data_IF_910959774904
#
_entry.id   IF_910959774904
#
_cell.length_a   1.000
_cell.length_b   1.000
_cell.length_c   1.000
_cell.angle_alpha   90.00
_cell.angle_beta   90.00
_cell.angle_gamma   90.00
#
_symmetry.space_group_name_H-M   'P 1'
#
loop_
_entity.id
_entity.type
_entity.pdbx_description
1 polymer ?
#
# COMPACT_ATOMS: atom_id res chain seq x y z
N UNK A 1 -33.21 -52.80 12.48
CA UNK A 1 -33.28 -51.55 12.07
C UNK A 1 -32.62 -50.70 12.36
N UNK A 2 -32.22 -50.20 13.64
CA UNK A 2 -31.71 -48.93 14.12
C UNK A 2 -30.31 -48.38 13.40
N UNK A 3 -29.41 -49.55 13.26
CA UNK A 3 -28.29 -49.41 12.49
C UNK A 3 -27.91 -48.70 11.53
N UNK A 4 -28.84 -48.46 10.60
CA UNK A 4 -28.94 -47.97 9.34
C UNK A 4 -28.78 -46.54 9.63
N UNK A 5 -29.92 -46.08 10.51
CA UNK A 5 -30.10 -44.60 10.74
C UNK A 5 -29.15 -43.97 11.31
N UNK A 6 -28.42 -44.32 12.24
CA UNK A 6 -26.90 -44.31 12.97
C UNK A 6 -25.75 -43.82 11.86
N UNK A 7 -25.89 -44.85 11.02
CA UNK A 7 -24.77 -44.28 9.77
C UNK A 7 -24.90 -43.26 8.90
N UNK A 8 -26.36 -43.22 8.71
CA UNK A 8 -26.61 -42.19 7.71
C UNK A 8 -26.37 -40.67 8.81
N UNK A 9 -26.86 -40.83 10.32
CA UNK A 9 -26.77 -39.53 10.91
C UNK A 9 -24.88 -38.94 11.28
N UNK A 10 -24.04 -40.14 11.58
CA UNK A 10 -22.62 -39.82 11.41
C UNK A 10 -22.23 -39.64 9.99
N UNK A 11 -22.86 -39.61 8.92
CA UNK A 11 -22.07 -39.35 7.77
C UNK A 11 -22.55 -38.02 7.24
N UNK A 12 -24.06 -37.66 7.84
CA UNK A 12 -24.48 -36.21 7.77
C UNK A 12 -23.41 -35.07 9.07
N UNK A 13 -23.36 -35.78 10.00
CA UNK A 13 -22.15 -34.89 10.77
C UNK A 13 -20.69 -34.78 10.40
N UNK A 14 -20.31 -35.45 10.16
CA UNK A 14 -18.98 -35.78 8.99
C UNK A 14 -18.87 -35.07 8.01
N UNK A 15 -20.18 -34.57 6.98
CA UNK A 15 -20.38 -33.50 5.75
C UNK A 15 -20.29 -32.64 6.29
N UNK A 16 -21.01 -31.74 7.47
CA UNK A 16 -21.06 -30.97 8.17
C UNK A 16 -19.76 -30.20 8.78
N UNK A 17 -19.22 -31.21 9.79
CA UNK A 17 -17.87 -31.12 10.08
C UNK A 17 -16.69 -30.46 8.84
N UNK A 18 -16.80 -31.02 7.52
CA UNK A 18 -15.60 -31.27 6.49
C UNK A 18 -16.12 -29.48 6.23
N UNK A 19 -17.30 -29.03 5.87
CA UNK A 19 -17.53 -27.84 5.67
C UNK A 19 -17.35 -26.46 6.21
N UNK A 20 -17.28 -27.08 7.75
CA UNK A 20 -16.57 -26.15 8.98
C UNK A 20 -15.37 -25.80 9.20
N UNK A 21 -14.03 -26.84 8.28
CA UNK A 21 -12.84 -26.75 8.22
C UNK A 21 -12.37 -26.23 7.04
N UNK A 22 -13.30 -25.63 6.26
CA UNK A 22 -13.10 -25.38 4.85
C UNK A 22 -13.02 -23.18 4.96
N UNK A 23 -12.38 -22.97 6.20
CA UNK A 23 -12.45 -21.57 6.70
C UNK A 23 -11.08 -21.04 5.51
N UNK A 24 -11.85 -20.63 4.47
CA UNK A 24 -10.70 -19.53 3.53
C UNK A 24 -10.66 -18.52 4.29
N UNK A 25 -8.99 -18.47 5.28
CA UNK A 25 -8.17 -17.72 5.39
C UNK A 25 -7.40 -17.17 3.74
N UNK A 26 -8.22 -16.18 3.44
CA UNK A 26 -7.52 -14.85 2.69
C UNK A 26 -6.28 -14.39 3.95
N UNK A 27 -5.53 -14.89 3.40
CA UNK A 27 -4.40 -14.35 4.24
C UNK A 27 -3.77 -13.66 3.03
N UNK A 28 -3.37 -12.51 3.47
CA UNK A 28 -2.83 -11.51 2.38
C UNK A 28 -1.28 -11.37 3.19
N UNK A 29 -0.61 -12.42 2.06
CA UNK A 29 0.78 -12.77 2.33
C UNK A 29 1.85 -11.28 2.38
N UNK A 30 2.57 -11.55 3.27
CA UNK A 30 3.26 -9.93 3.42
C UNK A 30 3.99 -9.63 2.46
N UNK A 31 4.89 -10.63 1.85
CA UNK A 31 5.16 -10.39 0.31
C UNK A 31 4.52 -10.32 -0.65
N UNK A 32 2.83 -9.87 -0.95
CA UNK A 32 2.14 -9.55 -1.47
C UNK A 32 2.02 -7.81 -1.37
N UNK A 33 2.57 -6.92 -0.44
CA UNK A 33 2.58 -6.00 0.35
C UNK A 33 4.01 -4.80 0.20
N UNK A 34 4.06 -3.65 -0.33
CA UNK A 34 4.98 -2.75 -0.49
C UNK A 34 5.34 -1.54 0.44
N UNK A 35 5.64 -1.98 1.05
CA UNK A 35 5.82 -1.39 2.65
C UNK A 35 6.62 0.08 2.21
N UNK A 36 5.91 1.09 2.33
CA UNK A 36 6.49 2.42 2.24
C UNK A 36 7.23 3.26 3.22
N UNK A 37 8.31 3.83 3.09
CA UNK A 37 8.85 4.13 4.92
C UNK A 37 8.99 5.51 4.09
N UNK A 38 8.94 6.31 2.85
CA UNK A 38 8.80 7.46 2.74
C UNK A 38 8.30 7.90 1.51
N UNK A 39 7.20 9.38 1.00
CA UNK A 39 6.49 9.43 0.37
C UNK A 39 7.10 10.98 -0.47
N UNK A 40 7.42 11.19 -1.69
CA UNK A 40 7.60 12.38 -1.48
C UNK A 40 6.30 12.81 -2.49
N UNK A 41 5.99 14.17 -1.98
CA UNK A 41 4.92 14.34 -3.36
C UNK A 41 4.83 16.28 -3.47
N UNK A 42 4.90 16.09 -4.94
CA UNK A 42 4.73 17.07 -5.90
C UNK A 42 3.59 17.75 -6.53
N UNK A 43 3.54 18.87 -7.26
CA UNK A 43 2.75 19.70 -7.98
C UNK A 43 3.63 20.29 -9.16
N UNK A 44 3.16 20.03 -10.37
CA UNK A 44 3.88 20.80 -11.37
C UNK A 44 2.92 20.61 -12.65
N UNK A 45 3.02 21.00 -13.93
CA UNK A 45 2.73 21.26 -15.05
C UNK A 45 0.87 20.49 -14.88
N UNK A 46 0.36 21.10 -13.70
CA UNK A 46 -1.14 20.51 -13.77
C UNK A 46 -1.04 18.85 -13.10
N UNK A 47 -0.52 18.47 -13.19
CA UNK A 47 -0.09 17.02 -12.18
C UNK A 47 0.04 16.87 -11.05
N UNK A 48 -0.20 15.84 -10.35
CA UNK A 48 0.51 15.68 -9.41
C UNK A 48 1.80 14.51 -9.53
N UNK A 49 3.23 14.59 -8.73
CA UNK A 49 4.22 13.74 -9.00
C UNK A 49 4.15 12.77 -7.28
N UNK A 50 3.84 11.59 -7.31
CA UNK A 50 4.25 11.01 -5.83
C UNK A 50 5.35 10.07 -6.32
N UNK A 51 6.07 10.16 -5.23
CA UNK A 51 7.17 8.96 -5.06
C UNK A 51 7.07 8.48 -4.07
N UNK A 52 7.60 6.68 -3.98
CA UNK A 52 7.37 6.28 -2.63
C UNK A 52 8.46 6.08 -2.73
N UNK A 53 9.02 5.77 -1.38
CA UNK A 53 10.36 5.41 -1.19
C UNK A 53 10.30 3.95 -0.18
N UNK A 54 10.49 2.89 -0.65
CA UNK A 54 10.68 1.63 0.19
C UNK A 54 12.13 1.13 0.65
N UNK A 55 12.15 0.26 1.80
CA UNK A 55 13.01 -0.07 2.40
C UNK A 55 14.31 -1.18 1.63
N UNK A 56 15.56 -0.89 1.40
CA UNK A 56 16.50 -2.13 1.14
C UNK A 56 16.50 -3.49 1.56
N UNK A 57 15.12 -4.16 1.72
CA UNK A 57 15.25 -5.21 2.47
C UNK A 57 16.46 -6.28 2.26
N UNK A 58 16.87 -6.11 1.05
CA UNK A 58 18.37 -6.99 0.99
C UNK A 58 19.70 -6.62 1.84
N UNK A 59 19.61 -5.02 1.39
CA UNK A 59 20.86 -4.58 2.39
C UNK A 59 20.76 -4.94 3.94
N UNK A 60 19.43 -5.48 4.55
CA UNK A 60 19.28 -5.72 5.60
C UNK A 60 19.59 -7.31 6.09
N UNK A 61 19.07 -7.82 5.02
CA UNK A 61 19.26 -9.51 4.96
C UNK A 61 20.77 -9.97 4.67
N UNK A 62 21.30 -9.29 3.66
CA UNK A 62 22.86 -9.61 2.82
C UNK A 62 22.47 -10.70 2.20
N UNK A 63 21.22 -10.53 1.39
CA UNK A 63 20.84 -11.47 -0.22
C UNK A 63 21.33 -10.32 -1.16
N UNK A 64 21.46 -10.66 -2.16
CA UNK A 64 22.05 -10.07 -3.60
C UNK A 64 20.46 -9.15 -3.90
N UNK A 65 20.22 -8.13 -4.51
CA UNK A 65 19.79 -7.23 -5.11
C UNK A 65 18.81 -8.06 -6.75
N UNK A 66 18.05 -8.38 -7.12
CA UNK A 66 17.43 -8.42 -8.02
C UNK A 66 17.42 -7.21 -8.64
N UNK A 67 18.29 -7.86 -9.98
CA UNK A 67 18.78 -7.05 -11.42
C UNK A 67 17.22 -5.67 -11.68
N UNK A 68 15.98 -6.17 -11.12
CA UNK A 68 15.06 -5.03 -11.75
C UNK A 68 14.36 -4.47 -9.90
N UNK A 69 14.79 -5.03 -9.30
CA UNK A 69 14.22 -3.94 -8.15
C UNK A 69 14.43 -2.58 -8.25
N UNK A 70 13.08 -1.79 -7.89
CA UNK A 70 13.20 -0.08 -7.48
C UNK A 70 12.90 -0.22 -6.30
N UNK A 71 13.75 0.70 -5.53
CA UNK A 71 13.12 1.48 -3.85
C UNK A 71 12.74 2.25 -4.30
N UNK A 72 12.88 3.28 -5.01
CA UNK A 72 12.11 4.72 -5.63
C UNK A 72 11.13 4.38 -6.82
N UNK A 73 9.84 4.87 -6.28
CA UNK A 73 8.97 4.82 -7.99
C UNK A 73 8.14 6.04 -7.78
N UNK A 74 8.29 6.65 -8.61
CA UNK A 74 7.10 7.77 -9.54
C UNK A 74 6.37 7.27 -9.98
N UNK A 75 5.07 8.16 -9.70
CA UNK A 75 3.86 7.78 -10.54
C UNK A 75 3.08 9.21 -10.62
N UNK A 76 2.63 10.13 -11.51
CA UNK A 76 1.99 10.97 -12.32
C UNK A 76 0.86 11.02 -12.21
N UNK A 77 -0.11 11.80 -12.00
CA UNK A 77 -2.06 11.92 -11.95
C UNK A 77 -2.78 13.33 -11.74
N UNK A 78 -3.34 13.77 -12.60
CA UNK A 78 -4.34 14.89 -12.26
C UNK A 78 -5.26 14.74 -11.18
N UNK A 79 -5.32 13.91 -10.39
CA UNK A 79 -5.70 13.54 -8.77
C UNK A 79 -4.90 12.56 -8.34
N UNK A 80 -4.63 13.37 -7.20
CA UNK A 80 -3.36 12.36 -5.89
C UNK A 80 -4.25 10.73 -5.83
N UNK A 81 -5.83 10.59 -5.45
CA UNK A 81 -6.48 8.84 -5.44
C UNK A 81 -6.29 8.48 -6.77
N UNK A 82 -6.24 9.20 -8.03
CA UNK A 82 -6.01 8.14 -9.24
C UNK A 82 -4.65 7.59 -9.19
N UNK A 83 -3.69 7.97 -8.36
CA UNK A 83 -2.36 7.66 -8.32
C UNK A 83 -2.39 6.19 -7.77
N UNK A 84 -2.74 6.06 -6.41
CA UNK A 84 -2.89 4.72 -5.92
C UNK A 84 -3.70 3.82 -7.05
N UNK A 85 -4.56 3.71 -7.51
CA UNK A 85 -5.00 3.16 -8.50
C UNK A 85 -4.49 3.04 -9.75
N UNK A 86 -3.36 3.72 -10.09
CA UNK A 86 -2.48 3.44 -10.75
C UNK A 86 -1.01 2.68 -10.68
N UNK A 87 -0.88 2.62 -9.72
CA UNK A 87 0.08 1.98 -9.04
C UNK A 87 -0.58 0.91 -8.63
N UNK A 88 -1.73 0.10 -8.03
CA UNK A 88 -2.41 -0.92 -7.93
C UNK A 88 -3.30 -1.62 -9.27
N UNK A 89 -2.50 -0.93 -10.55
CA UNK A 89 -2.93 -1.66 -11.64
C UNK A 89 -1.53 -2.40 -12.55
N UNK A 90 -0.42 -1.71 -12.21
CA UNK A 90 0.54 -1.53 -12.53
C UNK A 90 1.57 -2.32 -11.43
N UNK A 91 1.26 -2.76 -10.09
CA UNK A 91 1.94 -3.71 -9.28
C UNK A 91 1.72 -4.79 -9.30
N UNK A 92 1.77 -5.67 -8.64
CA UNK A 92 1.52 -7.26 -8.22
C UNK A 92 1.22 -7.17 -6.57
N UNK A 93 1.95 -6.03 -6.07
CA UNK A 93 1.72 -5.55 -4.54
C UNK A 93 0.61 -4.51 -4.32
N UNK A 94 0.68 -4.58 -3.15
CA UNK A 94 -0.62 -3.71 -2.39
C UNK A 94 0.32 -2.28 -1.91
N UNK A 95 0.22 -1.50 -1.67
CA UNK A 95 0.71 -0.27 -1.47
C UNK A 95 0.11 -0.20 -0.06
N UNK A 96 1.31 -0.52 1.11
CA UNK A 96 1.23 -0.27 2.35
C UNK A 96 1.86 1.31 2.87
N UNK A 97 0.89 1.81 3.32
CA UNK A 97 1.50 3.24 4.01
C UNK A 97 1.35 3.46 5.51
N UNK A 98 1.22 2.07 6.15
CA UNK A 98 1.46 2.32 7.41
C UNK A 98 2.40 2.34 7.97
N UNK A 99 3.70 2.14 7.83
CA UNK A 99 5.15 2.25 8.06
C UNK A 99 5.43 3.54 7.30
N UNK A 100 4.78 4.30 6.66
CA UNK A 100 4.98 5.80 6.49
C UNK A 100 5.76 6.67 7.86
N UNK A 101 7.37 6.97 7.32
CA UNK A 101 7.72 7.65 8.52
C UNK A 101 7.90 9.52 8.23
N UNK A 102 8.00 9.30 6.74
CA UNK A 102 7.92 10.62 5.79
C UNK A 102 7.49 11.24 4.89
N UNK A 103 6.55 12.39 4.91
CA UNK A 103 6.07 12.92 3.91
C UNK A 103 7.38 13.98 3.36
N UNK A 104 7.10 14.09 2.02
CA UNK A 104 7.80 15.23 1.83
C UNK A 104 7.19 16.14 0.72
N UNK A 105 6.97 17.44 0.78
CA UNK A 105 5.99 18.36 -0.12
C UNK A 105 7.27 19.45 -0.96
N UNK A 106 6.29 19.58 -2.24
CA UNK A 106 7.44 20.22 -2.98
C UNK A 106 7.26 21.82 -2.47
N UNK A 107 7.60 22.53 -3.45
CA UNK A 107 7.01 24.32 -3.40
C UNK A 107 6.01 24.20 -4.22
N UNK A 108 5.57 23.15 -5.64
CA UNK A 108 4.31 23.46 -5.99
C UNK A 108 3.11 22.66 -5.85
N UNK A 109 3.11 21.98 -4.30
CA UNK A 109 2.10 21.91 -3.61
C UNK A 109 1.95 22.93 -2.33
N UNK A 110 3.12 22.95 -1.74
CA UNK A 110 2.69 24.25 -0.89
C UNK A 110 2.30 25.79 -0.91
N UNK A 111 2.40 25.81 -2.24
CA UNK A 111 2.43 27.49 -2.84
C UNK A 111 0.89 27.25 -3.51
N UNK A 112 0.07 26.00 -3.86
CA UNK A 112 -0.93 26.22 -4.18
C UNK A 112 -1.91 25.28 -2.75
N UNK A 113 -2.58 26.81 -3.07
CA UNK A 113 -3.45 26.36 -1.25
C UNK A 113 -4.39 25.12 -1.98
N UNK A 114 -5.08 25.34 -2.92
CA UNK A 114 -6.12 23.99 -3.35
C UNK A 114 -5.36 22.52 -3.38
N UNK A 115 -4.63 22.62 -3.90
CA UNK A 115 -3.53 21.59 -4.18
C UNK A 115 -3.14 21.00 -2.33
N UNK A 116 -2.80 21.54 -1.80
CA UNK A 116 -2.15 21.55 -0.16
C UNK A 116 -3.71 21.14 0.27
N UNK A 117 -4.59 21.16 0.47
CA UNK A 117 -6.03 21.30 0.95
C UNK A 117 -6.36 19.73 0.43
N UNK A 118 -6.53 19.75 -0.87
CA UNK A 118 -6.19 18.06 -1.68
C UNK A 118 -5.71 16.82 -0.80
N UNK A 119 -4.27 17.66 -1.24
CA UNK A 119 -3.42 16.76 -0.19
C UNK A 119 -3.92 16.40 1.03
N UNK A 120 -3.76 17.11 1.48
CA UNK A 120 -4.40 17.18 3.47
C UNK A 120 -5.65 16.13 3.23
N UNK A 121 -6.65 16.32 2.72
CA UNK A 121 -7.77 15.70 2.76
C UNK A 121 -7.78 14.06 2.13
N UNK A 122 -6.69 13.76 1.25
CA UNK A 122 -6.59 12.80 1.04
C UNK A 122 -5.76 12.40 2.39
N UNK A 123 -4.83 12.22 2.99
CA UNK A 123 -4.16 11.80 4.08
C UNK A 123 -4.86 12.25 5.26
N UNK A 124 -5.85 12.61 5.83
CA UNK A 124 -7.03 12.39 6.67
C UNK A 124 -7.32 11.04 5.92
N UNK A 125 -7.89 11.32 5.45
CA UNK A 125 -9.37 9.70 5.07
C UNK A 125 -8.17 8.33 5.08
N UNK A 126 -6.76 8.34 4.99
CA UNK A 126 -6.06 7.46 5.52
C UNK A 126 -5.44 6.82 6.47
N UNK A 127 -6.65 6.18 7.12
CA UNK A 127 -6.33 5.76 8.56
C UNK A 127 -5.59 4.72 8.85
N UNK A 128 -4.80 4.18 8.28
CA UNK A 128 -3.34 3.60 8.27
C UNK A 128 -2.13 4.05 8.30
N UNK A 129 -2.37 5.64 7.92
CA UNK A 129 -1.03 6.67 8.25
C UNK A 129 -0.85 7.41 9.67
N UNK A 130 -0.04 6.85 10.03
CA UNK A 130 0.72 6.95 11.27
C UNK A 130 0.24 8.52 11.92
N UNK A 131 -0.11 8.99 12.63
CA UNK A 131 0.31 10.33 13.14
C UNK A 131 1.56 11.22 13.88
N UNK A 132 1.94 9.66 13.88
CA UNK A 132 3.85 10.45 14.70
C UNK A 132 4.46 10.75 12.85
N UNK A 133 4.11 10.54 11.54
CA UNK A 133 4.57 10.51 10.46
C UNK A 133 5.03 12.07 10.35
N UNK A 134 6.68 12.40 10.04
CA UNK A 134 6.83 13.49 10.00
C UNK A 134 6.84 13.92 8.48
N UNK A 135 6.39 15.44 8.86
CA UNK A 135 6.33 16.38 7.33
C UNK A 135 7.35 17.31 7.20
N UNK A 136 8.12 17.04 5.85
CA UNK A 136 9.01 18.31 4.97
C UNK A 136 8.49 18.94 4.39
N UNK A 137 9.06 19.91 3.81
CA UNK A 137 9.06 20.89 2.75
C UNK A 137 10.25 21.11 2.37
N UNK A 138 10.34 21.42 0.76
CA UNK A 138 11.52 21.87 0.11
C UNK A 138 11.34 22.69 -1.29
N UNK A 139 11.81 23.65 -1.08
CA UNK A 139 11.57 25.10 -1.99
C UNK A 139 12.17 24.31 -3.48
N UNK A 140 13.41 23.60 -3.78
CA UNK A 140 13.38 22.80 -5.53
C UNK A 140 12.74 21.73 -5.92
N UNK A 141 11.76 21.64 -6.83
CA UNK A 141 11.08 20.56 -7.64
C UNK A 141 12.02 19.65 -7.69
N UNK A 142 11.39 18.68 -6.60
CA UNK A 142 11.93 17.09 -6.37
C UNK A 142 12.11 16.52 -7.96
N UNK A 143 13.26 16.49 -8.38
CA UNK A 143 13.93 14.89 -9.36
C UNK A 143 14.49 14.36 -8.77
N UNK A 144 13.74 13.27 -8.36
CA UNK A 144 13.73 11.54 -7.14
C UNK A 144 13.97 10.86 -8.97
N UNK A 145 15.24 10.56 -8.39
CA UNK A 145 16.09 9.86 -10.09
C UNK A 145 16.03 8.52 -9.44
#
# INVERSE_FOLDING_TARGET
>A
MKRKGTRFVLVLFLGILINLLTGCTQMTQIEDRDFVLAMGVGFGDGEYKVTYARPDLHALTGQPVGKNEKFVMTYSGTVISEIEEDYARNSDKRLDLRHLKIIVLDSGIIENRDKLHEFLGFIENKYEISRNTLVFYTKDEYHWW
#
